data_IF_455367557380
#
_entry.id   IF_455367557380
#
_cell.length_a   1.000
_cell.length_b   1.000
_cell.length_c   1.000
_cell.angle_alpha   90.00
_cell.angle_beta   90.00
_cell.angle_gamma   90.00
#
_symmetry.space_group_name_H-M   'P 1'
#
loop_
_entity.id
_entity.type
_entity.pdbx_description
1 polymer ?
#
# COMPACT_ATOMS: atom_id res chain seq x y z
N UNK A 1 -49.39 9.30 -28.61
CA UNK A 1 -47.65 9.67 -28.43
C UNK A 1 -47.26 9.49 -27.45
N UNK A 2 -46.56 8.77 -26.80
CA UNK A 2 -45.19 8.01 -25.96
C UNK A 2 -43.88 7.78 -26.34
N UNK A 3 -43.13 9.09 -25.84
CA UNK A 3 -41.93 9.16 -26.03
C UNK A 3 -41.19 7.67 -24.80
N UNK A 4 -40.21 7.16 -25.79
CA UNK A 4 -39.53 6.28 -25.02
C UNK A 4 -37.78 6.68 -25.40
N UNK A 5 -37.67 7.64 -24.13
CA UNK A 5 -36.53 7.83 -23.59
C UNK A 5 -35.53 6.61 -23.70
N UNK A 6 -34.74 6.69 -24.39
CA UNK A 6 -33.70 5.80 -24.30
C UNK A 6 -32.61 6.06 -23.06
N UNK A 7 -32.68 5.17 -21.76
CA UNK A 7 -31.63 5.22 -20.60
C UNK A 7 -30.03 4.86 -21.53
N UNK A 8 -29.44 5.65 -21.69
CA UNK A 8 -28.14 5.38 -22.32
C UNK A 8 -27.29 4.67 -21.05
N UNK A 9 -26.91 3.50 -20.88
CA UNK A 9 -26.84 2.91 -20.04
C UNK A 9 -24.82 3.24 -19.88
N UNK A 10 -24.70 4.06 -18.68
CA UNK A 10 -23.21 4.29 -18.32
C UNK A 10 -22.57 3.07 -18.69
N UNK A 11 -21.64 2.92 -19.50
CA UNK A 11 -20.60 2.08 -19.45
C UNK A 11 -20.50 1.18 -17.95
N UNK A 12 -19.99 0.14 -17.88
CA UNK A 12 -19.95 -0.75 -16.32
C UNK A 12 -18.80 0.17 -16.22
N UNK A 13 -18.97 0.28 -14.92
CA UNK A 13 -18.05 1.10 -13.67
C UNK A 13 -16.92 -0.35 -13.96
N UNK A 14 -15.42 0.17 -14.34
CA UNK A 14 -14.87 -1.22 -14.49
C UNK A 14 -14.21 -0.95 -12.59
N UNK A 15 -14.69 -2.07 -12.05
CA UNK A 15 -14.13 -2.50 -11.44
C UNK A 15 -12.96 -2.49 -10.82
N UNK A 16 -12.02 -2.04 -9.81
CA UNK A 16 -10.56 -1.77 -10.76
C UNK A 16 -10.35 -3.09 -10.35
N UNK A 17 -9.27 -3.77 -11.05
CA UNK A 17 -9.07 -5.38 -10.99
C UNK A 17 -7.93 -4.99 -9.97
N UNK A 18 -7.91 -5.81 -8.61
CA UNK A 18 -6.97 -5.44 -7.50
C UNK A 18 -6.31 -6.75 -8.48
N UNK A 19 -5.01 -6.04 -8.58
CA UNK A 19 -3.71 -7.46 -8.92
C UNK A 19 -3.18 -7.74 -7.59
N UNK A 20 -1.88 -8.95 -7.85
CA UNK A 20 -1.41 -8.93 -6.60
C UNK A 20 -0.43 -7.74 -6.13
N UNK A 21 -0.01 -6.83 -6.88
CA UNK A 21 1.03 -5.79 -6.97
C UNK A 21 0.17 -4.91 -6.06
N UNK A 22 -0.91 -4.54 -5.64
CA UNK A 22 -2.13 -3.35 -5.61
C UNK A 22 -2.20 -4.35 -3.88
N UNK A 23 -2.22 -5.35 -3.73
CA UNK A 23 -2.43 -5.70 -2.56
C UNK A 23 -0.86 -5.70 -1.70
N UNK A 24 0.29 -5.88 -2.39
CA UNK A 24 1.45 -5.62 -1.79
C UNK A 24 2.00 -3.96 -1.36
N UNK A 25 1.38 -3.40 -2.20
CA UNK A 25 1.34 -1.94 -2.27
C UNK A 25 0.58 -1.35 -0.83
N UNK A 26 -0.84 -1.71 -0.95
CA UNK A 26 -1.10 -1.38 0.13
C UNK A 26 -0.77 -2.08 1.62
N UNK A 27 -0.52 -3.09 1.78
CA UNK A 27 0.01 -3.82 3.07
C UNK A 27 1.03 -2.49 3.05
N UNK A 28 2.36 -2.31 2.43
CA UNK A 28 3.31 -1.52 2.68
C UNK A 28 2.53 0.24 2.92
N UNK A 29 1.31 0.52 2.32
CA UNK A 29 1.03 1.39 2.50
C UNK A 29 0.02 1.86 4.23
N UNK A 30 -0.50 0.87 4.48
CA UNK A 30 -0.50 0.72 5.77
C UNK A 30 0.36 0.66 6.65
N UNK A 31 1.50 -0.05 6.76
CA UNK A 31 2.44 0.18 7.59
C UNK A 31 2.64 1.60 7.64
N UNK A 32 3.09 2.38 6.62
CA UNK A 32 3.77 3.25 6.26
C UNK A 32 2.91 4.29 6.88
N UNK A 33 1.89 4.44 6.55
CA UNK A 33 0.71 5.27 6.94
C UNK A 33 1.04 5.09 8.86
N UNK A 34 0.95 4.02 9.84
CA UNK A 34 1.07 3.83 10.75
C UNK A 34 1.66 4.72 11.45
N UNK A 35 1.32 5.65 11.81
CA UNK A 35 1.48 7.18 12.78
C UNK A 35 1.98 6.19 13.96
N UNK A 36 3.53 7.05 14.24
CA UNK A 36 4.40 6.86 15.31
C UNK A 36 4.74 8.05 15.80
N UNK A 37 4.26 8.09 16.87
CA UNK A 37 4.39 9.88 17.78
C UNK A 37 5.72 9.70 18.14
N UNK A 38 6.66 10.27 17.22
CA UNK A 38 7.43 11.12 17.33
C UNK A 38 7.27 12.19 18.33
N UNK A 39 7.84 11.69 19.71
CA UNK A 39 8.05 12.16 21.01
C UNK A 39 9.67 12.84 21.08
N UNK A 40 9.60 13.96 21.27
CA UNK A 40 10.81 14.82 21.26
C UNK A 40 11.92 14.22 21.77
N UNK A 41 11.41 13.45 22.48
CA UNK A 41 12.28 12.86 23.55
C UNK A 41 12.06 11.32 23.66
N UNK A 42 13.12 10.14 23.69
CA UNK A 42 12.53 8.70 23.28
C UNK A 42 11.68 8.30 24.96
N UNK A 43 10.73 7.64 24.67
CA UNK A 43 10.12 7.12 25.74
C UNK A 43 10.61 5.92 26.11
N UNK A 44 11.56 5.34 26.11
CA UNK A 44 12.49 4.56 26.87
C UNK A 44 13.95 4.74 27.25
N UNK A 45 14.21 4.71 28.36
CA UNK A 45 15.42 4.89 28.97
C UNK A 45 16.54 4.04 28.25
N UNK A 46 17.89 4.27 27.91
CA UNK A 46 18.57 4.07 27.04
C UNK A 46 19.05 2.58 27.27
N UNK A 47 19.27 2.29 28.46
CA UNK A 47 19.67 1.60 29.65
C UNK A 47 18.73 0.05 29.20
N UNK A 48 17.21 0.34 29.03
CA UNK A 48 16.38 -0.57 28.87
C UNK A 48 15.38 -0.36 27.69
N UNK A 49 16.19 -0.05 26.30
CA UNK A 49 15.43 0.05 25.04
C UNK A 49 15.42 -1.24 24.47
N UNK A 50 16.41 -2.15 24.83
CA UNK A 50 16.59 -3.03 24.18
C UNK A 50 16.04 -4.67 24.80
N UNK A 51 15.34 -4.25 26.29
CA UNK A 51 14.89 -4.81 26.88
C UNK A 51 13.97 -6.12 26.76
N UNK A 52 13.73 -7.49 26.46
CA UNK A 52 13.08 -8.09 25.91
C UNK A 52 12.50 -9.02 27.04
N UNK A 53 11.09 -8.65 27.46
CA UNK A 53 10.21 -9.71 28.34
C UNK A 53 10.10 -11.01 27.91
N UNK A 54 10.28 -12.01 28.30
CA UNK A 54 9.38 -13.67 28.54
C UNK A 54 8.10 -13.66 27.70
N UNK A 55 8.08 -14.18 26.63
CA UNK A 55 6.40 -14.14 25.41
C UNK A 55 5.72 -15.61 26.35
N UNK A 56 6.16 -15.81 27.67
CA UNK A 56 5.39 -16.80 27.90
C UNK A 56 3.91 -16.77 28.23
N UNK A 57 3.86 -15.10 28.65
CA UNK A 57 2.08 -14.64 29.50
C UNK A 57 1.16 -14.20 28.54
N UNK A 58 1.94 -14.10 26.95
CA UNK A 58 0.87 -14.04 25.78
C UNK A 58 0.06 -14.98 25.91
N UNK A 59 -1.50 -14.80 25.36
CA UNK A 59 -1.92 -16.17 24.72
C UNK A 59 -1.98 -16.35 23.04
N UNK A 60 -2.31 -17.20 23.25
CA UNK A 60 -2.22 -17.46 21.13
C UNK A 60 -3.17 -16.29 20.43
N UNK A 61 -3.92 -15.37 21.02
CA UNK A 61 -4.00 -14.37 19.94
C UNK A 61 -3.53 -13.35 20.32
N UNK A 62 -2.91 -12.61 21.16
CA UNK A 62 -1.95 -12.18 21.21
C UNK A 62 -0.98 -12.58 20.77
N UNK A 63 0.07 -13.96 20.09
CA UNK A 63 1.41 -14.13 19.74
C UNK A 63 0.79 -14.07 18.06
N UNK A 64 -0.55 -13.99 17.60
CA UNK A 64 -0.69 -13.91 15.89
C UNK A 64 -0.78 -12.60 16.13
N UNK A 65 -1.68 -11.77 16.37
CA UNK A 65 -1.63 -10.25 16.32
C UNK A 65 0.11 -9.83 16.42
N UNK A 66 1.02 -10.08 17.36
CA UNK A 66 2.46 -9.93 17.05
C UNK A 66 2.97 -10.50 15.50
N UNK A 67 3.03 -11.59 15.32
CA UNK A 67 3.30 -11.99 14.19
C UNK A 67 2.73 -11.80 12.88
N UNK A 68 1.42 -11.31 13.05
CA UNK A 68 1.15 -10.50 11.53
C UNK A 68 1.81 -9.25 11.83
N UNK A 69 1.44 -8.50 12.73
CA UNK A 69 2.41 -7.24 13.10
C UNK A 69 3.86 -7.28 12.22
N UNK A 70 4.90 -8.03 12.72
CA UNK A 70 6.07 -8.65 12.40
C UNK A 70 6.12 -8.91 10.89
N UNK A 71 5.24 -9.83 10.42
CA UNK A 71 5.25 -9.78 8.80
C UNK A 71 4.50 -8.44 8.17
N UNK A 72 3.69 -7.91 8.72
CA UNK A 72 3.57 -6.53 7.77
C UNK A 72 4.91 -5.55 8.20
N UNK A 73 5.62 -5.42 9.22
CA UNK A 73 6.77 -4.75 9.45
C UNK A 73 7.28 -5.15 8.25
N UNK A 74 8.33 -6.47 8.33
CA UNK A 74 9.45 -6.85 7.26
C UNK A 74 8.68 -6.43 6.13
N UNK A 75 7.79 -6.67 5.44
CA UNK A 75 7.16 -6.37 4.28
C UNK A 75 7.31 -5.15 3.69
N UNK A 76 7.07 -4.11 4.75
CA UNK A 76 7.10 -2.87 4.87
C UNK A 76 8.17 -2.03 4.48
N UNK A 77 9.09 -2.46 5.09
CA UNK A 77 10.64 -2.38 5.30
C UNK A 77 11.02 -2.99 4.12
N UNK A 78 10.89 -3.98 2.86
CA UNK A 78 11.23 -4.35 2.10
C UNK A 78 10.64 -3.33 1.19
N UNK A 79 9.82 -3.01 0.88
CA UNK A 79 9.12 -2.01 -0.21
C UNK A 79 9.52 -0.82 -0.15
N UNK A 80 9.39 -0.20 1.12
CA UNK A 80 9.57 1.14 1.12
C UNK A 80 11.28 1.48 0.45
N UNK A 81 11.99 0.87 0.38
CA UNK A 81 13.44 1.54 -0.12
C UNK A 81 13.10 1.41 -2.04
N UNK A 82 12.21 0.18 -2.45
CA UNK A 82 11.74 0.33 -3.71
C UNK A 82 10.79 1.32 -3.82
N UNK A 83 10.02 1.82 -3.63
CA UNK A 83 9.34 2.81 -3.41
C UNK A 83 10.26 4.52 -3.53
N UNK A 84 11.43 4.60 -2.59
CA UNK A 84 11.83 5.61 -2.54
C UNK A 84 12.98 5.87 -3.73
N UNK A 85 13.17 4.35 -4.36
CA UNK A 85 14.11 5.06 -5.90
C UNK A 85 12.97 4.82 -7.06
N UNK A 86 11.95 5.17 -6.86
CA UNK A 86 10.88 5.55 -7.99
C UNK A 86 10.97 6.97 -8.14
N UNK A 87 11.15 7.51 -9.70
CA UNK A 87 10.88 8.92 -9.65
C UNK A 87 9.46 9.47 -8.94
N UNK A 88 9.80 10.55 -8.98
CA UNK A 88 8.76 11.53 -7.74
C UNK A 88 7.58 11.75 -8.51
N UNK A 89 7.20 12.01 -10.06
CA UNK A 89 5.67 11.33 -10.43
C UNK A 89 5.05 10.30 -10.11
N UNK A 90 6.33 8.79 -10.40
CA UNK A 90 5.44 7.22 -9.96
C UNK A 90 5.24 7.23 -8.40
N UNK A 91 5.91 8.04 -7.23
CA UNK A 91 5.63 7.81 -5.99
C UNK A 91 4.15 8.88 -5.66
N UNK A 92 4.29 10.15 -6.25
CA UNK A 92 2.88 10.27 -6.34
C UNK A 92 1.78 9.64 -7.22
N UNK A 93 2.06 9.21 -8.20
CA UNK A 93 0.90 8.15 -8.51
C UNK A 93 0.65 7.04 -7.73
N UNK A 94 1.43 6.26 -6.87
CA UNK A 94 1.52 5.08 -6.10
C UNK A 94 0.97 5.93 -4.72
N UNK A 95 1.13 6.57 -4.23
CA UNK A 95 0.72 7.31 -3.20
C UNK A 95 -0.87 7.54 -2.95
N UNK A 96 -1.23 8.50 -3.94
CA UNK A 96 -2.56 8.91 -4.75
C UNK A 96 -3.23 7.59 -4.40
N UNK A 97 -3.17 6.58 -5.50
CA UNK A 97 -3.46 5.54 -5.85
C UNK A 97 -3.58 4.59 -4.39
N UNK A 98 -2.68 4.16 -3.25
CA UNK A 98 -3.38 3.73 -2.14
C UNK A 98 -4.14 4.47 -1.15
N UNK A 99 -4.31 5.75 -1.47
CA UNK A 99 -4.87 6.68 -0.64
C UNK A 99 -6.14 6.56 -0.95
N UNK A 100 -6.80 6.72 -2.42
CA UNK A 100 -8.12 6.60 -3.33
C UNK A 100 -8.63 5.03 -2.54
N UNK A 101 -7.45 3.55 -3.01
CA UNK A 101 -7.74 2.58 -2.35
C UNK A 101 -8.78 2.09 -0.95
N UNK A 102 -7.35 2.96 0.20
CA UNK A 102 -8.08 3.02 1.54
C UNK A 102 -9.07 3.43 2.03
N UNK A 103 -9.36 4.27 0.79
CA UNK A 103 -11.43 5.03 1.18
C UNK A 103 -12.31 4.65 0.52
N UNK A 104 -12.24 3.81 -0.64
CA UNK A 104 -12.81 2.97 -1.59
C UNK A 104 -13.29 4.33 -2.37
N UNK A 105 -12.59 5.14 -2.55
CA UNK A 105 -13.31 6.40 -3.81
C UNK A 105 -12.05 7.05 -4.02
N UNK A 106 -12.27 7.37 -5.46
CA UNK A 106 -11.47 8.26 -6.24
C UNK A 106 -11.95 9.72 -5.91
N UNK A 107 -11.05 10.47 -4.93
CA UNK A 107 -11.18 11.47 -4.07
C UNK A 107 -10.34 11.93 -3.94
N UNK A 108 -9.06 11.40 -3.66
CA UNK A 108 -7.58 12.21 -4.21
C UNK A 108 -7.15 12.48 -5.47
N UNK A 109 -6.74 13.20 -6.08
CA UNK A 109 -5.95 13.47 -7.55
C UNK A 109 -4.46 14.22 -7.36
N UNK A 110 -3.42 14.53 -8.22
CA UNK A 110 -2.53 15.36 -8.21
C UNK A 110 -3.06 16.54 -9.00
N UNK A 111 -2.85 17.64 -7.79
CA UNK A 111 -3.18 18.97 -8.78
C UNK A 111 -2.32 19.16 -9.81
N UNK A 112 -0.75 18.43 -9.64
CA UNK A 112 0.33 18.92 -10.44
C UNK A 112 0.23 18.64 -12.00
N UNK A 113 -0.81 17.04 -12.03
CA UNK A 113 -0.66 16.18 -13.35
C UNK A 113 -2.48 15.38 -13.25
N UNK A 114 -3.38 15.84 -13.15
CA UNK A 114 -4.37 15.15 -13.16
C UNK A 114 -4.86 14.12 -14.32
N UNK A 115 -4.60 14.08 -14.92
CA UNK A 115 -4.57 13.43 -16.36
C UNK A 115 -3.84 11.96 -16.69
N UNK A 116 -2.91 12.27 -15.86
CA UNK A 116 -1.52 11.39 -16.14
C UNK A 116 -1.46 9.97 -15.33
N UNK A 117 -2.27 10.35 -13.91
CA UNK A 117 -1.96 9.45 -12.39
C UNK A 117 -2.00 7.98 -12.98
N UNK A 118 -3.03 7.50 -13.70
CA UNK A 118 -3.41 6.24 -14.11
C UNK A 118 -2.27 5.66 -15.18
N UNK A 119 -2.16 6.77 -15.68
CA UNK A 119 -1.01 6.23 -16.67
C UNK A 119 0.57 5.89 -15.52
N UNK A 120 0.70 7.08 -15.21
CA UNK A 120 1.74 6.94 -14.09
C UNK A 120 1.79 5.68 -13.12
N UNK A 121 1.08 5.51 -12.56
CA UNK A 121 0.60 4.24 -11.71
C UNK A 121 0.84 3.21 -12.38
N UNK A 122 -0.03 2.75 -13.71
CA UNK A 122 0.67 1.66 -14.57
C UNK A 122 2.05 1.56 -14.47
N UNK A 123 2.76 2.55 -15.53
CA UNK A 123 4.33 2.64 -15.28
C UNK A 123 4.69 2.15 -14.05
N UNK A 124 4.62 2.67 -12.95
CA UNK A 124 5.30 2.55 -11.94
C UNK A 124 4.99 0.96 -11.18
N UNK A 125 3.99 0.30 -11.54
CA UNK A 125 3.42 -1.07 -11.31
C UNK A 125 4.31 -2.03 -12.22
N UNK A 126 4.97 -1.30 -13.69
CA UNK A 126 5.80 -2.63 -14.30
C UNK A 126 7.36 -2.49 -14.14
N UNK A 127 7.52 -1.19 -13.40
CA UNK A 127 9.30 -0.63 -12.59
C UNK A 127 9.11 -1.54 -11.49
N UNK A 128 8.07 -2.16 -10.64
CA UNK A 128 8.19 -2.48 -9.35
C UNK A 128 8.16 -4.13 -9.94
N UNK A 129 7.04 -4.67 -10.11
CA UNK A 129 7.06 -6.32 -10.95
C UNK A 129 8.23 -6.89 -10.78
N UNK A 130 9.13 -6.76 -11.65
CA UNK A 130 10.55 -7.46 -11.20
C UNK A 130 11.14 -7.51 -10.14
N UNK A 131 11.37 -6.28 -9.28
CA UNK A 131 12.14 -6.20 -8.31
C UNK A 131 11.14 -7.12 -7.00
N UNK A 132 9.66 -6.90 -7.01
CA UNK A 132 8.38 -7.23 -5.65
C UNK A 132 8.71 -9.15 -6.10
N UNK A 133 8.69 -9.94 -7.65
CA UNK A 133 9.11 -11.06 -7.85
C UNK A 133 10.05 -11.19 -7.01
N UNK A 134 11.56 -10.68 -7.64
CA UNK A 134 12.91 -10.89 -6.78
C UNK A 134 12.66 -11.59 -5.05
N UNK A 135 11.86 -10.11 -4.73
CA UNK A 135 11.86 -10.48 -3.31
C UNK A 135 10.37 -11.94 -2.51
N UNK A 136 9.89 -12.31 -3.70
CA UNK A 136 8.79 -13.77 -3.36
C UNK A 136 7.73 -13.03 -2.89
N UNK A 137 7.26 -11.78 -3.48
CA UNK A 137 6.17 -10.92 -2.51
C UNK A 137 5.17 -11.10 -3.35
N UNK A 138 5.34 -11.42 -4.70
CA UNK A 138 4.37 -11.38 -6.31
C UNK A 138 4.57 -12.54 -6.78
N UNK A 139 3.37 -13.25 -7.65
CA UNK A 139 4.07 -14.45 -8.46
C UNK A 139 4.78 -13.67 -9.84
N UNK A 140 5.81 -14.81 -9.84
CA UNK A 140 6.46 -13.69 -11.17
C UNK A 140 5.36 -14.10 -12.45
N UNK A 141 5.14 -13.39 -12.85
CA UNK A 141 4.23 -13.28 -14.54
C UNK A 141 4.80 -14.17 -15.48
N UNK A 142 4.34 -15.70 -15.70
CA UNK A 142 5.16 -16.25 -16.78
C UNK A 142 4.28 -15.13 -17.92
N UNK A 143 5.55 -14.97 -18.95
CA UNK A 143 5.24 -14.60 -20.33
C UNK A 143 3.91 -15.16 -21.20
#
# INVERSE_FOLDING_TARGET
MNATMSLNAAAPVAIPQYDEIDDALYAWYKWADGYREVRGHSGADPTCRDFRASRQWMDYNDLNDLVDYQLQKAKGELIDPLIQKLGLRHRVAVNTAMRNMDCGATVWSSNRNPDTQETDYREAKEVLRPKLASMGLVNRKTL
#
